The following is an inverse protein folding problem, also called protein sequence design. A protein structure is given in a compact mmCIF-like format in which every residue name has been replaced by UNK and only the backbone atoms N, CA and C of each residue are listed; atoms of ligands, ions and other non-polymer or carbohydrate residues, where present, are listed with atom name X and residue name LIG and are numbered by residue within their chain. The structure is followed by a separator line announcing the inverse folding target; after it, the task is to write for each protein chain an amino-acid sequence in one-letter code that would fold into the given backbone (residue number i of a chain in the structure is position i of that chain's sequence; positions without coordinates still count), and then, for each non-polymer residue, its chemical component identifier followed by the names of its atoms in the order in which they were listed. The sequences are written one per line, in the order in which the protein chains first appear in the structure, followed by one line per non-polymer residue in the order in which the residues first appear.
data_IF_162622191633
#
_entry.id   IF_162622191633
#
_cell.length_a   1.000
_cell.length_b   1.000
_cell.length_c   1.000
_cell.angle_alpha   90.00
_cell.angle_beta   90.00
_cell.angle_gamma   90.00
#
_symmetry.space_group_name_H-M   'P 1'
#
loop_
_entity.id
_entity.type
_entity.pdbx_description
1 polymer ?
#
# COMPACT_ATOMS: atom_id res chain seq x y z
N UNK A 1 50.00 35.24 19.49
CA UNK A 1 48.53 35.58 19.17
C UNK A 1 47.61 34.73 18.42
N UNK A 2 48.28 33.19 18.14
CA UNK A 2 47.29 32.26 17.50
C UNK A 2 46.54 31.69 18.61
N UNK A 3 46.54 30.88 19.55
CA UNK A 3 46.25 30.11 20.22
C UNK A 3 44.77 30.71 20.72
N UNK A 4 44.09 32.07 20.75
CA UNK A 4 42.84 32.53 20.91
C UNK A 4 41.85 32.36 19.37
N UNK A 5 42.76 32.32 18.61
CA UNK A 5 42.00 31.96 17.17
C UNK A 5 41.17 30.67 17.39
N UNK A 6 41.79 29.33 17.17
CA UNK A 6 41.76 28.18 17.00
C UNK A 6 40.66 27.69 18.67
N UNK A 7 40.65 28.76 19.46
CA UNK A 7 39.67 28.24 20.95
C UNK A 7 38.12 29.10 20.26
N UNK A 8 38.14 30.01 19.67
CA UNK A 8 36.72 30.36 18.87
C UNK A 8 36.72 29.88 17.97
N UNK A 9 37.21 28.88 17.20
CA UNK A 9 36.88 28.47 15.90
C UNK A 9 36.38 26.88 16.54
N UNK A 10 36.75 26.41 17.61
CA UNK A 10 36.29 25.30 18.43
C UNK A 10 35.51 25.37 18.80
N UNK A 11 35.08 26.46 19.64
CA UNK A 11 33.61 26.62 20.49
C UNK A 11 32.64 26.96 19.49
N UNK A 12 32.36 27.54 18.16
CA UNK A 12 31.68 27.87 17.35
C UNK A 12 31.50 26.93 16.13
N UNK A 13 32.33 25.69 16.05
CA UNK A 13 31.97 24.64 15.60
C UNK A 13 30.98 23.77 17.11
N UNK A 14 31.94 23.84 18.03
CA UNK A 14 30.90 23.01 19.01
C UNK A 14 29.44 23.18 19.37
N UNK A 15 29.61 24.81 19.38
CA UNK A 15 28.08 25.39 19.30
C UNK A 15 27.16 25.07 18.12
N UNK A 16 27.96 25.09 17.30
CA UNK A 16 27.14 24.74 15.67
C UNK A 16 26.40 22.98 15.31
N UNK A 17 27.47 22.06 15.89
CA UNK A 17 27.01 20.87 16.41
C UNK A 17 26.10 20.48 17.30
N UNK A 18 26.17 21.51 18.44
CA UNK A 18 25.07 21.38 19.61
C UNK A 18 23.72 21.77 19.26
N UNK A 19 23.52 23.17 18.37
CA UNK A 19 22.34 23.50 17.55
C UNK A 19 21.74 22.78 16.75
N UNK A 20 23.19 21.65 16.31
CA UNK A 20 22.27 20.88 14.90
C UNK A 20 21.47 19.63 15.76
N UNK A 21 22.21 19.37 16.89
CA UNK A 21 22.08 18.14 17.83
C UNK A 21 20.46 18.41 18.64
N UNK A 22 20.28 20.24 19.04
CA UNK A 22 19.06 20.17 19.61
C UNK A 22 18.10 20.80 18.37
N UNK A 23 18.14 20.98 17.10
CA UNK A 23 17.50 21.10 15.88
C UNK A 23 17.13 19.82 15.32
N UNK A 24 17.51 18.25 15.88
CA UNK A 24 16.51 17.06 15.74
C UNK A 24 15.62 17.67 16.59
N UNK A 25 14.65 18.26 16.48
CA UNK A 25 13.24 17.81 17.02
C UNK A 25 12.85 16.41 16.65
N UNK A 26 12.87 16.04 17.47
CA UNK A 26 12.40 14.68 17.47
C UNK A 26 11.20 13.97 17.29
N UNK A 27 10.94 13.89 15.84
CA UNK A 27 10.12 13.95 15.02
C UNK A 27 9.02 13.03 15.44
N UNK A 28 7.52 13.12 16.15
CA UNK A 28 6.88 12.26 17.07
C UNK A 28 5.38 12.35 15.50
N UNK A 29 5.52 11.20 15.45
CA UNK A 29 4.19 10.93 14.97
C UNK A 29 2.83 11.34 15.76
N UNK A 30 1.87 11.97 15.03
CA UNK A 30 0.54 12.09 15.57
C UNK A 30 -0.02 10.45 16.13
N UNK A 31 -0.93 10.82 17.05
CA UNK A 31 -1.46 10.07 17.88
C UNK A 31 -2.23 9.12 17.06
N UNK A 32 -3.29 10.38 16.20
CA UNK A 32 -4.26 9.57 15.12
C UNK A 32 -3.63 9.91 13.83
N UNK A 33 -3.71 9.41 12.61
CA UNK A 33 -3.28 9.75 11.51
C UNK A 33 -4.70 8.82 10.64
N UNK A 34 -5.92 9.67 9.64
CA UNK A 34 -6.74 8.62 8.44
C UNK A 34 -5.63 9.45 7.57
N UNK A 35 -5.47 8.64 6.42
CA UNK A 35 -5.15 9.45 4.83
C UNK A 35 -6.11 9.85 4.07
N UNK A 36 -7.37 9.57 4.28
CA UNK A 36 -8.84 10.29 4.01
C UNK A 36 -8.85 11.53 4.33
N UNK A 37 -8.63 11.84 5.57
CA UNK A 37 -8.67 12.91 5.86
C UNK A 37 -8.00 13.68 5.77
N UNK A 38 -6.55 13.57 5.40
CA UNK A 38 -4.97 14.45 5.18
C UNK A 38 -5.65 14.67 3.33
N UNK A 39 -5.68 13.45 2.84
CA UNK A 39 -5.57 13.92 1.05
C UNK A 39 -7.45 13.38 0.48
N UNK A 40 -8.05 14.12 1.43
CA UNK A 40 -9.46 14.30 1.16
C UNK A 40 -9.87 14.80 -0.42
N UNK A 41 -8.87 15.30 -1.49
CA UNK A 41 -9.08 15.58 -2.54
C UNK A 41 -8.73 14.00 -3.54
N UNK A 42 -8.36 13.05 -3.04
CA UNK A 42 -7.68 11.65 -3.42
C UNK A 42 -9.22 10.65 -3.12
N UNK A 43 -10.18 10.48 -4.35
CA UNK A 43 -11.42 9.85 -4.17
C UNK A 43 -11.00 8.56 -3.96
N UNK A 44 -9.71 7.72 -4.81
CA UNK A 44 -9.66 6.54 -4.69
C UNK A 44 -9.59 5.81 -3.27
N UNK A 45 -8.62 6.51 -2.33
CA UNK A 45 -8.52 6.42 -0.76
C UNK A 45 -10.10 5.79 -0.24
N UNK A 46 -11.08 6.25 -0.54
CA UNK A 46 -12.39 6.24 0.01
C UNK A 46 -13.41 4.89 -1.01
N UNK A 47 -12.81 4.70 -1.96
CA UNK A 47 -12.96 3.38 -3.08
C UNK A 47 -12.86 2.36 -2.89
N UNK A 48 -13.69 1.41 -1.93
CA UNK A 48 -13.22 -0.18 -1.77
C UNK A 48 -13.88 -0.65 -2.70
N UNK A 49 -13.40 -1.31 -3.72
CA UNK A 49 -14.07 -2.12 -4.61
C UNK A 49 -14.16 -3.96 -4.12
N UNK A 50 -14.94 -4.36 -4.72
CA UNK A 50 -15.60 -5.87 -4.41
C UNK A 50 -15.10 -6.79 -5.36
N UNK A 51 -13.80 -7.46 -4.17
CA UNK A 51 -13.66 -8.77 -4.94
C UNK A 51 -14.77 -10.46 -5.23
N UNK A 52 -15.60 -9.40 -5.13
CA UNK A 52 -16.81 -10.91 -5.05
C UNK A 52 -16.49 -12.46 -4.40
N UNK A 53 -16.67 -13.28 -5.04
CA UNK A 53 -16.13 -14.45 -4.15
C UNK A 53 -14.70 -15.49 -4.59
N UNK A 54 -13.91 -14.16 -5.20
CA UNK A 54 -12.87 -14.46 -5.59
C UNK A 54 -11.61 -14.26 -4.25
N UNK A 55 -10.63 -15.61 -4.34
CA UNK A 55 -9.81 -15.52 -3.24
C UNK A 55 -8.11 -14.16 -3.93
N UNK A 56 -8.64 -12.84 -4.24
CA UNK A 56 -7.42 -12.55 -4.89
C UNK A 56 -7.92 -10.77 -4.65
N UNK A 57 -7.74 -10.85 -3.15
CA UNK A 57 -7.82 -9.78 -2.38
C UNK A 57 -6.08 -9.24 -2.40
N UNK A 58 -5.00 -9.58 -3.02
CA UNK A 58 -4.03 -8.98 -3.35
C UNK A 58 -3.91 -8.18 -4.62
N UNK A 59 -4.67 -8.43 -6.03
CA UNK A 59 -4.56 -7.63 -6.69
C UNK A 59 -5.51 -6.16 -6.59
N UNK A 60 -6.42 -5.97 -5.97
CA UNK A 60 -7.39 -5.31 -5.33
C UNK A 60 -6.43 -4.34 -4.38
N UNK A 61 -5.78 -4.62 -3.58
CA UNK A 61 -4.75 -4.12 -2.58
C UNK A 61 -4.05 -3.31 -3.12
N UNK A 62 -3.02 -4.32 -4.29
CA UNK A 62 -2.06 -3.50 -5.00
C UNK A 62 -2.44 -2.47 -5.98
N UNK A 63 -3.88 -2.51 -6.88
CA UNK A 63 -4.08 -1.52 -7.66
C UNK A 63 -4.62 -0.59 -7.24
N UNK A 64 -5.39 -0.75 -5.72
CA UNK A 64 -5.37 0.26 -5.17
C UNK A 64 -4.63 1.06 -4.26
N UNK A 65 -3.48 0.62 -3.92
CA UNK A 65 -2.38 1.22 -3.19
C UNK A 65 -1.69 2.33 -4.32
N UNK A 66 -1.62 1.69 -5.77
CA UNK A 66 -1.03 2.27 -6.28
C UNK A 66 -1.75 3.64 -7.04
N UNK A 67 -2.83 3.33 -6.99
CA UNK A 67 -3.87 4.37 -7.38
C UNK A 67 -3.48 5.63 -6.72
N UNK A 68 -4.03 5.55 -5.21
CA UNK A 68 -3.72 6.32 -3.99
C UNK A 68 -2.43 7.09 -3.96
N UNK A 69 -1.51 6.01 -4.54
CA UNK A 69 -0.15 6.83 -4.10
C UNK A 69 -0.04 7.90 -5.16
N UNK A 70 -0.36 7.53 -6.78
CA UNK A 70 -0.21 8.49 -8.21
C UNK A 70 -1.21 9.24 -7.27
N UNK A 71 -2.33 9.69 -7.47
CA UNK A 71 -3.10 11.09 -6.33
C UNK A 71 -2.68 11.77 -5.40
N UNK A 72 -1.83 11.05 -4.28
CA UNK A 72 -1.39 11.68 -3.25
C UNK A 72 0.18 12.38 -3.73
N UNK A 73 0.71 11.80 -4.84
CA UNK A 73 2.48 12.11 -5.20
C UNK A 73 1.94 13.37 -6.13
N UNK A 74 0.81 13.67 -6.61
CA UNK A 74 0.19 14.74 -7.46
C UNK A 74 -0.50 15.63 -7.03
N UNK A 75 -0.62 15.14 -5.27
CA UNK A 75 -1.43 16.49 -4.59
C UNK A 75 -3.10 16.16 -5.59
N UNK A 76 -3.47 15.24 -5.62
CA UNK A 76 -4.50 15.51 -6.53
C UNK A 76 -5.40 15.72 -7.74
N UNK A 77 -4.29 15.70 -8.45
CA UNK A 77 -4.03 16.07 -10.05
C UNK A 77 -4.24 15.21 -10.82
N UNK A 78 -3.45 14.17 -10.86
CA UNK A 78 -3.45 12.78 -11.50
C UNK A 78 -4.80 11.67 -10.43
N UNK A 79 -5.55 10.98 -11.07
CA UNK A 79 -6.62 10.33 -9.98
C UNK A 79 -6.91 8.81 -10.81
N UNK A 80 -5.71 8.31 -11.38
CA UNK A 80 -6.27 6.91 -12.06
C UNK A 80 -7.12 5.83 -11.60
N UNK A 81 -8.20 5.06 -11.28
CA UNK A 81 -8.47 3.91 -10.59
C UNK A 81 -7.86 3.02 -11.82
N UNK A 82 -6.77 2.16 -10.90
CA UNK A 82 -6.09 1.07 -11.76
C UNK A 82 -7.07 -0.18 -11.84
N UNK A 83 -6.38 -0.88 -12.93
CA UNK A 83 -7.07 -2.02 -13.34
C UNK A 83 -6.48 -2.90 -12.36
N UNK A 84 -7.09 -3.97 -11.49
CA UNK A 84 -6.97 -5.33 -10.72
C UNK A 84 -7.32 -6.27 -11.72
N UNK A 85 -8.11 -6.27 -12.91
CA UNK A 85 -8.14 -7.21 -13.10
C UNK A 85 -7.02 -7.40 -14.47
N UNK A 86 -6.12 -6.49 -14.60
CA UNK A 86 -4.87 -6.54 -15.42
C UNK A 86 -3.77 -7.36 -14.78
N UNK A 87 -3.76 -7.31 -13.55
CA UNK A 87 -2.70 -7.85 -12.41
C UNK A 87 -3.57 -9.44 -12.78
N UNK A 88 -4.47 -9.91 -12.81
CA UNK A 88 -5.37 -11.47 -12.52
C UNK A 88 -5.30 -11.48 -14.26
N UNK A 89 -4.96 -10.68 -15.00
CA UNK A 89 -5.01 -11.50 -16.54
C UNK A 89 -3.51 -11.60 -17.15
N UNK A 90 -2.70 -10.82 -16.70
CA UNK A 90 -1.56 -10.69 -17.17
C UNK A 90 -0.18 -11.05 -16.42
N UNK A 91 -0.49 -10.95 -15.20
CA UNK A 91 0.65 -11.60 -14.37
C UNK A 91 0.44 -12.59 -14.27
N UNK A 92 1.43 -13.55 -14.51
CA UNK A 92 1.51 -14.89 -14.39
C UNK A 92 2.78 -15.40 -13.75
N UNK A 93 3.16 -14.62 -12.49
CA UNK A 93 4.10 -15.07 -11.65
C UNK A 93 3.08 -15.79 -10.59
N UNK A 94 3.15 -17.11 -10.23
CA UNK A 94 3.00 -18.15 -9.36
C UNK A 94 3.69 -17.97 -8.15
N UNK A 95 4.46 -17.94 -7.71
CA UNK A 95 4.93 -17.74 -6.35
C UNK A 95 5.04 -16.18 -5.68
N UNK A 96 4.51 -16.18 -4.79
CA UNK A 96 4.32 -14.55 -4.14
C UNK A 96 3.61 -13.51 -4.84
N UNK A 97 2.42 -13.85 -5.17
CA UNK A 97 1.42 -12.93 -6.25
C UNK A 97 1.90 -11.37 -6.03
N UNK A 98 1.87 -10.86 -4.50
CA UNK A 98 2.15 -9.26 -4.42
C UNK A 98 3.60 -9.28 -5.09
N UNK A 99 4.58 -9.95 -4.57
CA UNK A 99 5.73 -9.37 -5.05
C UNK A 99 6.10 -9.57 -7.11
N UNK A 100 5.42 -10.74 -7.21
CA UNK A 100 5.02 -10.23 -9.19
C UNK A 100 4.02 -9.61 -9.50
N UNK A 101 2.93 -9.36 -8.70
CA UNK A 101 2.20 -7.85 -8.63
C UNK A 101 3.34 -6.71 -9.16
N UNK A 102 3.82 -6.10 -8.27
CA UNK A 102 4.73 -5.29 -8.00
C UNK A 102 5.71 -5.20 -8.88
N UNK A 103 6.39 -6.56 -9.35
CA UNK A 103 7.19 -6.53 -10.79
C UNK A 103 6.76 -6.05 -11.83
N UNK A 104 5.72 -6.77 -12.42
CA UNK A 104 4.73 -6.62 -13.41
C UNK A 104 4.44 -5.46 -13.53
N UNK A 105 3.73 -4.21 -12.32
CA UNK A 105 3.49 -2.52 -12.36
C UNK A 105 5.35 -2.10 -12.48
N UNK A 106 5.97 -2.31 -12.46
CA UNK A 106 7.47 -1.88 -12.61
C UNK A 106 7.75 -1.70 -14.04
N UNK A 107 7.46 -3.03 -14.66
CA UNK A 107 8.04 -4.07 -15.88
C UNK A 107 6.80 -3.19 -16.72
N UNK A 108 5.54 -3.55 -16.71
CA UNK A 108 4.54 -3.30 -17.42
C UNK A 108 3.62 -2.46 -17.54
N UNK A 109 3.50 -1.43 -16.02
CA UNK A 109 2.46 -0.96 -15.77
C UNK A 109 1.17 -1.12 -15.35
N UNK A 110 0.40 -0.94 -15.11
CA UNK A 110 -1.08 -1.20 -14.83
C UNK A 110 -1.57 0.13 -15.87
N UNK A 111 -2.65 -0.58 -16.72
CA UNK A 111 -4.20 0.42 -17.13
C UNK A 111 -5.12 0.55 -16.21
N UNK A 112 -6.09 1.58 -16.30
CA UNK A 112 -6.71 1.89 -15.61
C UNK A 112 -8.28 1.04 -15.39
N UNK A 113 -9.24 1.07 -14.82
CA UNK A 113 -9.93 0.46 -14.38
C UNK A 113 -11.43 0.50 -15.78
N UNK A 114 -11.10 1.50 -16.10
CA UNK A 114 -11.88 1.99 -17.59
C UNK A 114 -11.62 1.58 -18.73
N UNK A 115 -10.12 0.94 -18.81
CA UNK A 115 -9.46 0.34 -20.02
C UNK A 115 -9.79 -1.31 -19.90
N UNK A 116 -9.53 -2.17 -18.57
CA UNK A 116 -9.53 -3.18 -18.45
C UNK A 116 -10.88 -3.41 -16.96
N UNK A 117 -11.71 -3.67 -17.41
CA UNK A 117 -12.86 -3.58 -15.93
C UNK A 117 -12.91 -5.29 -15.81
N UNK A 118 -12.48 -4.72 -14.43
CA UNK A 118 -13.04 -6.35 -13.56
C UNK A 118 -14.53 -6.92 -13.83
N UNK A 119 -15.10 -5.69 -13.67
CA UNK A 119 -16.84 -6.25 -13.50
C UNK A 119 -17.46 -6.91 -15.19
N UNK A 120 -16.36 -6.24 -15.96
CA UNK A 120 -16.80 -7.02 -17.46
C UNK A 120 -15.88 -8.56 -17.38
N UNK A 121 -15.22 -8.85 -16.92
CA UNK A 121 -14.45 -10.15 -16.90
C UNK A 121 -15.72 -11.08 -15.59
N UNK A 122 -16.20 -12.32 -16.59
CA UNK A 122 -16.97 -13.38 -15.79
C UNK A 122 -16.06 -14.85 -15.78
N UNK A 123 -15.01 -15.03 -15.75
CA UNK A 123 -14.03 -15.91 -15.43
C UNK A 123 -12.46 -15.15 -16.12
N UNK A 124 -11.82 -15.27 -15.42
CA UNK A 124 -10.46 -14.97 -15.09
C UNK A 124 -9.12 -16.60 -16.04
N UNK A 125 -9.70 -17.45 -15.53
CA UNK A 125 -8.82 -19.00 -16.12
C UNK A 125 -8.77 -18.50 -17.53
N UNK A 126 -9.54 -18.00 -18.25
CA UNK A 126 -9.90 -17.85 -19.60
C UNK A 126 -9.45 -17.16 -20.71
N UNK A 127 -9.02 -15.39 -19.82
CA UNK A 127 -8.96 -14.40 -20.66
C UNK A 127 -7.68 -14.24 -20.78
N UNK A 128 -7.19 -14.29 -21.93
CA UNK A 128 -5.87 -13.73 -22.64
C UNK A 128 -5.52 -12.54 -22.33
N UNK A 129 -3.96 -12.05 -21.39
CA UNK A 129 -3.76 -10.95 -21.70
C UNK A 129 -3.35 -9.78 -23.00
N UNK A 130 -4.46 -8.33 -23.07
CA UNK A 130 -4.62 -7.72 -24.08
C UNK A 130 -3.77 -6.99 -24.34
N UNK A 131 -2.98 -6.48 -25.15
CA UNK A 131 -2.43 -5.38 -25.11
C UNK A 131 -3.54 -3.77 -25.44
N UNK A 132 -4.60 -3.91 -25.67
CA UNK A 132 -5.53 -2.95 -26.01
C UNK A 132 -6.68 -2.91 -24.41
N UNK A 133 -7.14 -1.55 -24.70
CA UNK A 133 -8.26 -1.68 -24.02
C UNK A 133 -9.64 -1.93 -24.27
N UNK A 134 -10.86 -2.51 -23.55
CA UNK A 134 -11.93 -3.29 -24.04
C UNK A 134 -12.64 -2.73 -25.14
N UNK A 135 -12.68 -1.42 -25.53
CA UNK A 135 -12.58 -0.55 -26.87
C UNK A 135 -11.72 -1.01 -27.77
N UNK A 136 -10.97 -1.30 -28.04
CA UNK A 136 -9.50 -1.42 -28.62
C UNK A 136 -8.69 -0.47 -28.74
N UNK A 137 -8.93 0.94 -27.51
CA UNK A 137 -8.02 2.03 -27.42
C UNK A 137 -6.99 1.62 -26.87
N UNK A 138 -5.84 2.56 -27.02
CA UNK A 138 -4.13 2.35 -26.69
C UNK A 138 -4.26 2.64 -25.43
N UNK A 139 -3.84 1.91 -24.82
CA UNK A 139 -3.67 1.55 -23.14
C UNK A 139 -2.53 2.93 -22.79
N UNK A 140 -3.22 3.86 -21.67
CA UNK A 140 -1.95 4.48 -20.76
C UNK A 140 -1.78 3.74 -19.54
N UNK A 141 -0.38 3.72 -19.36
CA UNK A 141 -0.04 2.66 -18.48
C UNK A 141 0.85 3.63 -17.36
N UNK A 142 0.44 2.91 -15.98
CA UNK A 142 1.38 3.99 -14.92
C UNK A 142 2.51 2.55 -14.23
N UNK A 143 3.29 3.38 -13.62
CA UNK A 143 4.31 2.60 -13.75
C UNK A 143 5.18 2.58 -11.97
N UNK A 144 4.92 1.61 -11.13
CA UNK A 144 5.97 1.95 -9.57
C UNK A 144 7.17 2.10 -10.56
N UNK A 145 7.77 2.99 -9.21
CA UNK A 145 9.21 2.94 -9.56
C UNK A 145 10.28 1.47 -8.97
N UNK A 146 9.44 1.00 -7.51
CA UNK A 146 9.93 0.24 -6.75
C UNK A 146 9.20 0.10 -5.74
N UNK A 147 9.81 -1.40 -4.77
CA UNK A 147 8.77 -1.65 -3.88
C UNK A 147 9.83 -2.33 -2.90
N UNK A 148 9.33 -2.34 -1.55
CA UNK A 148 9.79 -2.88 -0.22
C UNK A 148 9.02 -4.06 0.41
N UNK A 149 9.41 -4.90 1.08
CA UNK A 149 8.98 -5.42 2.52
C UNK A 149 9.60 -5.13 3.41
N UNK A 150 8.34 -4.68 3.77
CA UNK A 150 8.98 -3.64 5.07
C UNK A 150 9.19 -4.70 6.26
N UNK A 151 10.41 -4.41 7.57
CA UNK A 151 10.17 -5.08 9.05
C UNK A 151 8.78 -4.98 9.24
N UNK A 152 9.04 -5.87 10.74
CA UNK A 152 7.60 -5.93 11.32
C UNK A 152 7.77 -4.45 12.62
N UNK A 153 8.67 -3.63 12.47
CA UNK A 153 8.41 -2.43 13.38
C UNK A 153 7.26 -2.08 12.87
N UNK A 154 6.50 -1.58 14.14
CA UNK A 154 5.40 -0.83 13.95
C UNK A 154 5.46 0.85 13.55
N UNK A 155 6.27 1.34 13.92
CA UNK A 155 6.76 3.17 14.30
C UNK A 155 7.52 3.00 12.75
N UNK A 156 8.13 2.00 12.33
CA UNK A 156 8.49 2.13 10.75
C UNK A 156 7.14 1.86 9.69
N UNK A 157 6.58 0.88 10.05
CA UNK A 157 5.08 1.16 8.57
C UNK A 157 4.77 2.40 9.29
N UNK A 158 4.59 2.75 10.58
CA UNK A 158 3.76 4.36 10.85
C UNK A 158 4.58 5.56 10.14
N UNK A 159 5.78 5.29 9.88
CA UNK A 159 6.55 5.96 8.79
C UNK A 159 6.25 5.98 7.76
N UNK A 160 6.56 5.00 6.78
CA UNK A 160 6.36 4.79 5.82
C UNK A 160 4.68 5.27 5.13
N UNK A 161 3.59 5.05 5.67
CA UNK A 161 2.72 5.65 6.22
C UNK A 161 2.38 6.70 5.74
N UNK A 162 2.95 7.62 6.97
CA UNK A 162 2.70 9.14 6.81
C UNK A 162 3.64 10.14 6.14
N UNK A 163 5.03 9.61 5.51
CA UNK A 163 5.42 9.83 4.40
C UNK A 163 5.27 9.70 2.89
N UNK A 164 4.85 8.49 2.36
CA UNK A 164 4.93 7.60 1.59
C UNK A 164 3.32 7.19 1.17
N UNK A 165 2.41 7.50 1.65
CA UNK A 165 0.74 6.79 1.41
C UNK A 165 0.75 5.81 2.11
N UNK A 166 0.02 5.20 1.84
CA UNK A 166 -0.86 3.07 2.35
C UNK A 166 0.16 2.65 1.87
N UNK A 167 0.01 1.60 2.65
CA UNK A 167 0.60 0.76 2.49
C UNK A 167 0.00 -1.43 2.14
N UNK A 168 0.32 -2.23 1.73
CA UNK A 168 -0.32 -3.56 1.75
C UNK A 168 0.19 -4.07 2.81
N UNK A 169 -0.75 -4.85 3.60
CA UNK A 169 -0.33 -5.64 4.43
C UNK A 169 -1.22 -7.23 4.17
N UNK A 170 -0.82 -8.24 4.40
CA UNK A 170 -1.38 -9.72 4.90
C UNK A 170 -1.67 -9.97 6.44
N UNK A 171 -2.81 -10.48 6.53
CA UNK A 171 -3.35 -10.65 7.67
C UNK A 171 -4.16 -12.24 7.84
N UNK A 172 -4.05 -13.32 8.96
CA UNK A 172 -4.45 -14.59 8.94
C UNK A 172 -6.21 -14.39 9.46
N UNK A 173 -6.71 -14.89 8.03
CA UNK A 173 -8.24 -14.48 7.65
C UNK A 173 -9.38 -16.12 8.34
N UNK A 174 -9.81 -15.08 9.64
CA UNK A 174 -10.74 -16.72 10.32
C UNK A 174 -12.14 -16.45 9.99
N UNK A 175 -13.11 -17.06 10.03
CA UNK A 175 -14.32 -17.43 9.73
C UNK A 175 -15.15 -16.59 10.17
N UNK A 176 -15.19 -16.06 11.41
CA UNK A 176 -15.58 -14.83 11.65
C UNK A 176 -15.72 -13.34 11.54
N UNK A 177 -14.90 -13.10 10.46
CA UNK A 177 -14.39 -11.30 10.02
C UNK A 177 -15.44 -11.28 9.44
N UNK A 178 -16.24 -12.36 8.72
CA UNK A 178 -17.14 -11.62 7.70
C UNK A 178 -18.12 -11.19 8.61
N UNK A 179 -18.66 -11.69 9.71
CA UNK A 179 -19.73 -11.42 10.70
C UNK A 179 -19.24 -10.37 10.88
N UNK A 180 -18.20 -9.76 10.92
CA UNK A 180 -17.49 -8.62 12.17
C UNK A 180 -17.73 -7.49 11.00
N UNK A 181 -17.40 -7.79 9.60
CA UNK A 181 -17.88 -6.96 8.79
C UNK A 181 -18.98 -6.11 8.69
N UNK A 182 -20.03 -7.37 8.45
CA UNK A 182 -21.60 -6.99 8.44
C UNK A 182 -22.11 -6.21 10.27
N UNK A 183 -21.32 -6.19 10.87
CA UNK A 183 -21.40 -5.36 11.98
C UNK A 183 -21.70 -3.98 11.62
N UNK A 184 -23.05 -2.94 12.02
CA UNK A 184 -22.69 -1.70 12.42
C UNK A 184 -22.45 -1.15 13.03
N UNK A 185 -21.81 -1.26 13.51
CA UNK A 185 -20.34 -0.94 14.71
C UNK A 185 -18.99 -0.34 13.85
N UNK A 186 -19.08 0.87 13.33
CA UNK A 186 -17.51 1.41 12.59
C UNK A 186 -16.55 1.53 13.45
N UNK A 187 -16.75 1.99 14.85
CA UNK A 187 -15.83 1.71 15.67
C UNK A 187 -15.33 0.77 17.02
N UNK A 188 -16.19 -0.01 16.40
CA UNK A 188 -15.20 -1.51 16.96
C UNK A 188 -13.99 -2.04 16.37
N UNK A 189 -13.13 -2.15 17.10
CA UNK A 189 -11.65 -2.92 16.43
C UNK A 189 -11.77 -4.88 16.32
N UNK A 190 -11.65 -4.93 15.15
CA UNK A 190 -11.49 -6.19 14.89
C UNK A 190 -10.60 -7.15 16.32
N UNK A 191 -11.24 -8.50 16.92
CA UNK A 191 -10.92 -9.15 17.89
C UNK A 191 -11.62 -10.74 17.24
N UNK A 192 -10.21 -11.69 16.84
CA UNK A 192 -10.32 -12.73 17.01
C UNK A 192 -11.34 -13.47 18.02
N UNK A 193 -12.81 -14.10 17.26
CA UNK A 193 -14.00 -14.85 18.52
C UNK A 193 -12.69 -16.05 18.69
N UNK A 194 -12.86 -16.75 20.13
CA UNK A 194 -12.24 -18.25 20.36
C UNK A 194 -13.04 -18.97 19.86
N UNK A 195 -12.35 -19.89 18.54
CA UNK A 195 -13.09 -21.36 18.12
C UNK A 195 -12.98 -21.16 16.54
N UNK A 196 -13.36 -19.99 16.20
CA UNK A 196 -13.07 -19.27 14.85
C UNK A 196 -12.01 -20.22 13.88
N UNK A 197 -12.77 -20.76 12.52
CA UNK A 197 -11.39 -21.38 11.46
C UNK A 197 -10.97 -20.52 11.05
N UNK A 198 -9.36 -21.02 11.05
CA UNK A 198 -8.49 -20.28 9.55
C UNK A 198 -8.96 -20.43 8.59
N UNK A 199 -9.16 -19.51 7.94
CA UNK A 199 -9.63 -19.68 6.19
C UNK A 199 -8.53 -19.80 5.23
N UNK A 200 -7.38 -18.65 5.84
CA UNK A 200 -5.97 -18.43 5.11
C UNK A 200 -5.78 -17.03 5.26
N UNK A 201 -4.96 -16.31 4.21
CA UNK A 201 -4.61 -14.89 4.19
C UNK A 201 -5.39 -14.34 3.10
N UNK A 202 -5.23 -12.76 4.08
CA UNK A 202 -6.22 -11.99 3.41
C UNK A 202 -5.35 -10.41 3.17
N UNK A 203 -5.26 -9.69 2.01
CA UNK A 203 -4.22 -8.66 1.45
C UNK A 203 -5.40 -7.82 1.83
N UNK A 204 -4.99 -6.82 2.50
CA UNK A 204 -5.57 -5.51 2.84
C UNK A 204 -4.62 -4.26 2.67
N UNK A 205 -5.61 -2.81 2.15
CA UNK A 205 -4.20 -1.27 2.62
C UNK A 205 -4.72 -1.38 4.10
N UNK A 206 -3.33 -0.42 4.52
CA UNK A 206 -3.14 0.06 5.96
C UNK A 206 -3.28 1.92 5.55
N UNK A 207 -4.27 2.36 5.51
CA UNK A 207 -4.47 3.51 5.17
C UNK A 207 -4.15 4.62 6.85
N UNK A 208 -4.06 3.79 7.62
CA UNK A 208 -3.66 5.10 8.76
C UNK A 208 -3.64 4.06 10.07
N UNK A 209 -3.68 4.95 11.48
CA UNK A 209 -3.83 4.26 12.66
C UNK A 209 -4.83 5.02 13.67
N UNK A 210 -4.38 4.97 14.73
CA UNK A 210 -5.04 5.52 15.76
C UNK A 210 -5.22 4.80 17.30
N UNK A 211 -5.55 4.78 18.51
CA UNK A 211 -6.21 4.49 19.77
C UNK A 211 -7.62 4.88 20.06
N UNK A 212 -7.58 3.87 21.22
CA UNK A 212 -9.24 4.26 21.28
C UNK A 212 -9.10 3.55 23.10
N UNK A 213 -10.06 4.47 23.82
CA UNK A 213 -9.99 3.55 25.07
C UNK A 213 -10.77 2.80 25.20
N UNK A 214 -10.63 1.31 25.39
CA UNK A 214 -12.01 0.43 25.32
C UNK A 214 -11.34 -0.68 26.99
N UNK A 215 -12.74 -0.99 27.71
CA UNK A 215 -13.00 -1.15 29.21
C UNK A 215 -11.54 -0.61 29.74
N UNK A 216 -11.03 0.92 30.29
CA UNK A 216 -10.30 1.38 30.71
C UNK A 216 -8.63 1.24 30.35
N UNK A 217 -8.43 0.43 29.16
CA UNK A 217 -7.73 0.26 28.38
C UNK A 217 -7.71 1.45 27.37
N UNK A 218 -6.31 1.71 26.79
CA UNK A 218 -5.74 2.27 25.77
C UNK A 218 -5.55 0.95 24.53
N UNK A 219 -6.07 0.96 23.56
CA UNK A 219 -6.13 -0.14 22.60
C UNK A 219 -5.63 0.69 21.33
N UNK A 220 -4.39 0.67 20.62
CA UNK A 220 -4.07 0.69 19.55
C UNK A 220 -4.53 0.08 18.29
N UNK A 221 -4.76 0.97 16.99
CA UNK A 221 -5.38 0.28 16.18
C UNK A 221 -4.83 0.77 14.28
N UNK A 222 -4.83 -0.25 13.75
CA UNK A 222 -4.29 0.14 12.20
C UNK A 222 -5.95 0.68 11.82
N UNK A 223 -5.95 1.26 10.84
CA UNK A 223 -7.43 1.56 9.89
C UNK A 223 -6.66 1.34 8.87
N UNK A 224 -7.97 -0.27 8.11
CA UNK A 224 -7.54 -0.38 7.14
C UNK A 224 -8.98 -0.70 6.34
N UNK A 225 -8.22 -0.58 5.04
CA UNK A 225 -9.30 -0.30 3.73
C UNK A 225 -9.37 -2.33 2.96
N UNK A 226 -10.57 -2.71 3.13
CA UNK A 226 -10.84 -3.89 2.69
C UNK A 226 -11.32 -3.92 1.15
N UNK A 227 -11.80 -5.44 0.53
CA UNK A 227 -12.15 -5.61 -0.60
C UNK A 227 -12.66 -6.30 -0.68
N UNK A 228 -13.95 -6.17 -0.38
CA UNK A 228 -15.38 -6.39 0.12
C UNK A 228 -16.46 -5.77 -0.98
N UNK A 229 -15.82 -4.54 -1.05
CA UNK A 229 -17.08 -3.45 -1.30
C UNK A 229 -17.41 -2.63 -0.57
N UNK A 230 -18.80 -1.45 -0.91
CA UNK A 230 -18.93 -0.81 0.14
C UNK A 230 -20.41 -1.34 0.38
N UNK A 231 -20.83 -2.59 0.25
CA UNK A 231 -22.38 -2.98 0.28
C UNK A 231 -22.22 -3.41 1.98
N UNK A 232 -21.01 -3.75 2.30
CA UNK A 232 -20.69 -3.79 3.77
C UNK A 232 -21.02 -2.14 4.83
N UNK A 233 -21.69 -2.49 5.71
CA UNK A 233 -22.43 -1.87 6.50
C UNK A 233 -21.13 -0.01 6.82
N UNK A 234 -19.90 -0.55 6.76
CA UNK A 234 -18.69 0.43 7.31
C UNK A 234 -17.82 1.23 6.21
N UNK A 235 -18.92 0.58 4.33
CA UNK A 235 -18.25 1.17 3.28
C UNK A 235 -16.70 0.85 2.94
N UNK A 236 -16.47 -0.78 3.69
CA UNK A 236 -15.73 -1.34 3.46
C UNK A 236 -14.08 -1.35 4.22
N UNK A 237 -14.37 -0.33 5.50
CA UNK A 237 -13.25 -0.01 6.09
C UNK A 237 -13.44 -1.01 7.41
N UNK A 238 -11.83 -0.99 8.26
CA UNK A 238 -12.04 -1.49 9.41
C UNK A 238 -11.05 -1.16 10.67
N UNK A 239 -11.11 -1.60 11.50
CA UNK A 239 -9.60 -1.16 12.57
C UNK A 239 -9.41 -3.07 13.20
N UNK A 240 -8.18 -3.09 13.34
CA UNK A 240 -7.62 -3.92 13.73
C UNK A 240 -6.39 -3.57 14.52
N UNK A 241 -6.32 -4.46 15.65
CA UNK A 241 -5.03 -4.09 16.50
C UNK A 241 -3.64 -3.96 16.25
N UNK A 242 -3.03 -3.02 16.79
CA UNK A 242 -1.38 -2.50 16.22
C UNK A 242 -0.57 -2.78 16.91
N UNK A 243 0.41 -2.96 16.79
CA UNK A 243 1.94 -3.07 17.99
C UNK A 243 1.79 -4.10 18.61
N UNK A 244 0.72 -5.28 18.18
CA UNK A 244 1.62 -6.36 18.59
C UNK A 244 1.35 -7.72 17.45
N UNK A 245 1.83 -7.51 16.52
CA UNK A 245 1.37 -8.01 15.18
C UNK A 245 0.17 -9.46 15.31
N UNK A 246 -0.39 -8.30 15.43
CA UNK A 246 -1.98 -9.08 15.49
C UNK A 246 -2.46 -9.64 14.44
N UNK A 247 -2.74 -10.93 14.59
CA UNK A 247 -2.88 -11.97 13.41
C UNK A 247 -2.16 -12.15 12.12
N UNK A 248 -0.93 -12.02 12.49
CA UNK A 248 0.19 -11.50 11.37
C UNK A 248 0.16 -10.39 10.12
N UNK A 249 -0.47 -9.27 11.14
CA UNK A 249 -0.44 -8.12 10.01
C UNK A 249 0.69 -7.30 9.46
N UNK A 250 1.56 -7.43 10.26
CA UNK A 250 2.55 -6.57 10.32
C UNK A 250 3.95 -7.29 9.80
N UNK A 251 3.96 -8.78 9.93
CA UNK A 251 4.57 -10.31 9.39
C UNK A 251 5.23 -9.62 8.28
N UNK A 252 3.70 -9.44 6.89
CA UNK A 252 4.05 -8.89 5.27
C UNK A 252 3.54 -7.81 5.14
N UNK A 253 3.90 -6.63 5.16
CA UNK A 253 3.86 -5.08 4.64
C UNK A 253 4.68 -5.05 4.13
N UNK A 254 4.40 -4.74 2.51
CA UNK A 254 4.64 -4.04 1.10
C UNK A 254 4.74 -2.49 1.17
N UNK A 255 5.36 -1.90 0.59
CA UNK A 255 5.14 -0.35 -0.14
C UNK A 255 5.24 -0.42 -1.23
N UNK A 256 5.33 0.42 -1.96
CA UNK A 256 5.20 0.68 -3.81
C UNK A 256 5.74 2.12 -3.42
N UNK A 257 6.88 2.40 -4.30
CA UNK A 257 7.26 4.09 -4.57
C UNK A 257 6.68 4.51 -6.19
N UNK A 258 6.26 5.51 -6.14
CA UNK A 258 5.75 6.32 -7.15
C UNK A 258 7.10 7.71 -7.61
N UNK A 259 7.52 7.83 -8.75
CA UNK A 259 8.38 8.68 -8.80
C UNK A 259 7.94 9.66 -10.31
N UNK A 260 7.50 10.71 -9.68
CA UNK A 260 6.25 11.42 -10.89
C UNK A 260 7.14 11.45 -12.28
N UNK A 261 8.44 11.41 -12.67
CA UNK A 261 9.09 11.52 -13.67
C UNK A 261 9.24 9.70 -14.40
N UNK A 262 8.43 9.25 -14.18
CA UNK A 262 8.46 7.46 -14.20
C UNK A 262 6.72 7.10 -14.19
N UNK A 263 6.27 7.61 -13.77
CA UNK A 263 4.42 7.49 -13.72
C UNK A 263 4.54 7.13 -15.26
N UNK A 264 4.64 7.97 -15.98
CA UNK A 264 4.55 7.68 -17.69
C UNK A 264 5.46 7.76 -18.46
N UNK A 265 6.08 6.81 -18.60
CA UNK A 265 7.08 6.24 -19.74
C UNK A 265 6.53 5.79 -21.00
N UNK A 266 7.29 6.31 -21.99
CA UNK A 266 7.31 5.45 -23.28
C UNK A 266 7.88 3.85 -23.06
N UNK A 267 7.06 3.18 -24.15
CA UNK A 267 7.55 1.92 -24.27
C UNK A 267 9.15 1.86 -24.79
N UNK A 268 9.95 2.64 -25.13
CA UNK A 268 11.22 2.91 -25.20
C UNK A 268 12.17 3.19 -24.31
N UNK A 269 11.77 3.43 -23.47
CA UNK A 269 12.49 3.97 -22.18
C UNK A 269 13.32 2.96 -21.30
N UNK A 270 14.65 2.79 -21.44
CA UNK A 270 15.59 2.09 -21.05
C UNK A 270 15.16 2.24 -19.36
N UNK A 271 15.01 0.92 -18.93
CA UNK A 271 15.17 0.97 -17.40
C UNK A 271 16.78 1.00 -16.80
N UNK A 272 17.23 2.57 -16.46
CA UNK A 272 18.27 2.14 -15.37
C UNK A 272 18.01 1.83 -14.16
N UNK A 273 18.21 1.03 -13.58
CA UNK A 273 18.36 0.43 -12.38
C UNK A 273 19.86 0.59 -11.90
N UNK A 274 19.72 1.83 -11.64
CA UNK A 274 21.00 2.37 -10.61
C UNK A 274 20.52 2.31 -9.17
N UNK A 275 20.86 0.87 -8.64
CA UNK A 275 21.22 0.62 -7.00
C UNK A 275 20.73 -0.25 -6.50
N UNK A 276 19.49 -1.47 -7.34
CA UNK A 276 18.99 -2.66 -6.56
C UNK A 276 19.33 -3.70 -7.56
N UNK A 277 20.10 -4.46 -6.90
CA UNK A 277 20.84 -5.94 -7.28
C UNK A 277 19.15 -6.93 -7.18
N UNK A 278 18.35 -6.65 -8.06
CA UNK A 278 17.81 -7.82 -8.89
C UNK A 278 18.45 -8.95 -10.04
N UNK A 279 18.69 -10.18 -9.69
CA UNK A 279 19.48 -10.82 -10.72
C UNK A 279 18.35 -11.08 -11.53
N UNK A 280 18.45 -10.24 -12.77
CA UNK A 280 17.49 -10.81 -13.68
C UNK A 280 17.71 -12.01 -14.70
N UNK A 281 18.61 -12.36 -14.32
CA UNK A 281 18.39 -13.83 -15.46
C UNK A 281 18.06 -15.07 -15.17
N UNK A 282 17.31 -14.51 -13.44
CA UNK A 282 15.95 -15.64 -13.35
C UNK A 282 14.70 -14.97 -13.89
N UNK A 283 14.49 -13.93 -13.94
CA UNK A 283 13.10 -12.91 -14.33
C UNK A 283 12.38 -13.24 -15.68
N UNK A 284 13.53 -13.60 -16.77
CA UNK A 284 13.31 -13.47 -18.41
C UNK A 284 12.58 -14.63 -18.80
N UNK A 285 12.81 -15.72 -18.00
CA UNK A 285 11.81 -16.86 -18.32
C UNK A 285 10.53 -17.19 -18.26
N UNK A 286 9.78 -16.28 -17.26
CA UNK A 286 8.54 -16.24 -16.48
C UNK A 286 7.71 -15.57 -17.37
N UNK A 287 8.06 -14.37 -17.98
CA UNK A 287 7.68 -12.73 -18.59
C UNK A 287 7.55 -12.78 -19.86
N UNK A 288 8.57 -13.56 -20.94
CA UNK A 288 8.47 -14.16 -22.35
C UNK A 288 7.12 -15.33 -22.72
#
# INVERSE_FOLDING_TARGET
MDSNKNYFISLFLFLFLVQKILSLEEYSLPEEYDLRIEYKECKSLNLNKNQKKLNESWAFALAGLISDKICINSNGKDQPILSEAELLTCNKGEINKINSGFIYSIIKGLSTESCKSYNKISNYSNIKCSNNCIDNSKQKKYFVSDYKLLDKEEKHIMNEIYFHGPVIAQFRLYSDFYDFMRKKNKDEIYELNPGSEFIGYHTIKIIGWGEKLVNEKNVTYWICANSLGNDDINDGFFKIIRGENYLDIESYVYNGYINSKIIHRNKDDKISLEGHFFNFNNLNKDFM
#
